data_IF_042753699523
#
_entry.id   IF_042753699523
#
_cell.length_a   1.000
_cell.length_b   1.000
_cell.length_c   1.000
_cell.angle_alpha   90.00
_cell.angle_beta   90.00
_cell.angle_gamma   90.00
#
_symmetry.space_group_name_H-M   'P 1'
#
loop_
_entity.id
_entity.type
_entity.pdbx_description
1 polymer ?
#
# COMPACT_ATOMS: atom_id res chain seq x y z
N UNK A 1 8.62 43.51 -19.14
CA UNK A 1 7.73 43.42 -17.60
C UNK A 1 7.53 42.37 -17.09
N UNK A 2 7.26 41.29 -18.31
CA UNK A 2 6.81 39.79 -18.51
C UNK A 2 7.82 38.96 -17.69
N UNK A 3 9.47 38.81 -18.15
CA UNK A 3 10.67 38.59 -17.69
C UNK A 3 11.04 38.82 -16.29
N UNK A 4 10.87 40.09 -15.68
CA UNK A 4 11.21 40.20 -14.68
C UNK A 4 10.14 39.43 -13.49
N UNK A 5 9.11 39.17 -14.17
CA UNK A 5 7.89 38.71 -13.49
C UNK A 5 8.33 36.94 -13.43
N UNK A 6 9.52 36.48 -14.81
CA UNK A 6 9.73 35.06 -14.82
C UNK A 6 10.81 35.00 -13.92
N UNK A 7 11.80 35.45 -13.79
CA UNK A 7 12.99 35.73 -12.95
C UNK A 7 12.58 35.32 -11.58
N UNK A 8 11.84 36.36 -11.23
CA UNK A 8 11.42 36.24 -10.18
C UNK A 8 10.75 35.23 -9.03
N UNK A 9 9.90 34.77 -10.29
CA UNK A 9 8.96 33.63 -10.09
C UNK A 9 10.01 32.49 -10.03
N UNK A 10 10.92 32.37 -10.80
CA UNK A 10 12.03 31.39 -10.66
C UNK A 10 13.20 31.38 -9.71
N UNK A 11 13.41 32.38 -8.71
CA UNK A 11 13.98 32.58 -7.47
C UNK A 11 13.29 32.63 -6.50
N UNK A 12 11.78 32.81 -6.52
CA UNK A 12 10.63 32.09 -5.32
C UNK A 12 10.50 30.81 -5.69
N UNK A 13 10.51 29.98 -6.84
CA UNK A 13 10.35 28.67 -6.86
C UNK A 13 11.49 28.04 -6.51
N UNK A 14 12.74 27.99 -6.55
CA UNK A 14 13.93 27.84 -5.82
C UNK A 14 14.20 27.98 -4.66
N UNK A 15 13.68 29.12 -4.42
CA UNK A 15 14.23 28.83 -3.09
C UNK A 15 12.65 28.41 -1.95
N UNK A 16 11.90 28.20 -2.41
CA UNK A 16 11.22 26.97 -2.05
C UNK A 16 11.51 25.63 -2.06
N UNK A 17 12.42 24.78 -2.76
CA UNK A 17 13.25 23.88 -2.94
C UNK A 17 14.07 23.90 -2.12
N UNK A 18 15.02 24.61 -1.99
CA UNK A 18 15.99 25.17 -1.11
C UNK A 18 15.99 25.11 0.68
N UNK A 19 14.65 25.34 1.01
CA UNK A 19 13.59 25.43 2.18
C UNK A 19 13.09 24.26 2.41
N UNK A 20 13.36 23.15 1.18
CA UNK A 20 11.92 21.80 1.38
C UNK A 20 10.51 22.80 1.53
N UNK A 21 10.06 24.06 1.51
CA UNK A 21 8.60 24.02 1.26
C UNK A 21 7.76 23.46 -0.26
N UNK A 22 8.17 22.14 -0.26
CA UNK A 22 7.62 21.31 -1.43
C UNK A 22 5.96 21.51 -1.51
N UNK A 23 5.23 22.60 -0.43
CA UNK A 23 3.98 23.13 -0.64
C UNK A 23 3.76 24.19 -1.46
N UNK A 24 4.58 25.37 -1.00
CA UNK A 24 4.61 26.41 -1.98
C UNK A 24 5.48 26.17 -2.96
N UNK A 25 6.14 25.31 -3.06
CA UNK A 25 7.19 24.95 -4.76
C UNK A 25 6.01 24.99 -5.47
N UNK A 26 4.73 23.77 -5.43
CA UNK A 26 3.94 23.01 -5.96
C UNK A 26 2.52 24.35 -6.22
N UNK A 27 2.28 25.14 -5.28
CA UNK A 27 1.94 26.32 -5.52
C UNK A 27 2.21 27.68 -6.83
N UNK A 28 3.58 27.78 -7.02
CA UNK A 28 4.14 28.61 -8.03
C UNK A 28 4.03 28.22 -8.93
N UNK A 29 4.16 26.74 -9.36
CA UNK A 29 4.10 25.59 -10.64
C UNK A 29 3.02 26.12 -11.12
N UNK A 30 1.93 25.61 -9.88
CA UNK A 30 0.26 25.98 -10.41
C UNK A 30 -0.04 27.42 -11.24
N UNK A 31 0.18 28.39 -10.38
CA UNK A 31 0.59 29.76 -10.91
C UNK A 31 1.08 29.72 -12.44
N UNK A 32 2.50 29.55 -12.02
CA UNK A 32 2.89 29.56 -13.76
C UNK A 32 2.27 28.66 -15.15
N UNK A 33 1.99 27.91 -14.56
CA UNK A 33 1.58 26.57 -15.79
C UNK A 33 0.14 26.73 -15.74
N UNK A 34 -0.50 27.27 -14.92
CA UNK A 34 -1.85 27.50 -14.47
C UNK A 34 -2.46 26.00 -14.07
N UNK A 35 -3.74 26.07 -13.65
CA UNK A 35 -4.73 24.81 -13.19
C UNK A 35 -4.62 24.16 -14.24
N UNK A 36 -4.61 22.44 -13.82
CA UNK A 36 -4.80 21.34 -14.87
C UNK A 36 -6.02 21.59 -15.51
N UNK A 37 -6.84 21.64 -16.65
CA UNK A 37 -8.02 22.09 -16.83
C UNK A 37 -8.42 20.68 -16.72
N UNK A 38 -9.71 20.57 -15.93
CA UNK A 38 -10.37 19.07 -15.95
C UNK A 38 -10.88 19.09 -17.67
N UNK A 39 -9.78 18.17 -18.13
CA UNK A 39 -10.52 17.79 -19.62
C UNK A 39 -11.19 16.52 -19.44
N UNK A 40 -12.31 16.77 -19.92
CA UNK A 40 -12.90 15.49 -19.71
C UNK A 40 -12.44 14.55 -21.04
N UNK A 41 -11.69 13.42 -19.62
CA UNK A 41 -11.20 12.31 -21.05
C UNK A 41 -11.96 11.48 -21.68
N UNK A 42 -11.69 11.43 -23.07
CA UNK A 42 -12.78 9.94 -23.70
C UNK A 42 -12.64 9.09 -22.65
N UNK A 43 -13.38 7.83 -22.83
CA UNK A 43 -12.99 6.75 -22.27
C UNK A 43 -13.32 5.83 -23.16
N UNK A 44 -12.83 4.80 -23.35
CA UNK A 44 -13.47 2.95 -24.08
C UNK A 44 -14.35 2.44 -23.36
N UNK A 45 -15.55 2.35 -24.28
CA UNK A 45 -16.54 1.36 -24.06
C UNK A 45 -16.18 -0.17 -23.09
N UNK A 46 -16.83 -1.21 -22.84
CA UNK A 46 -16.68 -2.39 -21.96
C UNK A 46 -16.01 -3.01 -23.38
N UNK A 47 -16.22 -3.12 -24.64
CA UNK A 47 -16.09 -4.03 -25.33
C UNK A 47 -14.64 -3.57 -25.77
N UNK A 48 -14.28 -1.91 -25.57
CA UNK A 48 -12.82 -1.56 -26.04
C UNK A 48 -12.65 -1.04 -27.12
N UNK A 49 -13.74 -1.09 -28.31
CA UNK A 49 -13.78 -0.49 -29.41
C UNK A 49 -14.81 1.05 -30.05
N UNK A 50 -15.26 1.33 -29.31
CA UNK A 50 -16.16 2.26 -28.89
C UNK A 50 -15.95 3.50 -28.00
N UNK A 51 -15.50 5.16 -28.19
CA UNK A 51 -14.81 6.18 -27.39
C UNK A 51 -16.29 6.88 -27.16
N UNK A 52 -16.31 6.32 -25.46
CA UNK A 52 -17.66 7.43 -25.84
C UNK A 52 -17.15 8.98 -25.02
N UNK A 53 -17.89 9.61 -25.76
CA UNK A 53 -17.63 11.21 -25.90
C UNK A 53 -18.79 12.32 -25.10
N UNK A 54 -19.93 11.37 -24.75
CA UNK A 54 -20.82 12.78 -24.07
C UNK A 54 -20.85 12.23 -22.44
N UNK A 55 -20.61 13.13 -21.94
CA UNK A 55 -20.81 13.20 -20.49
C UNK A 55 -21.82 12.31 -19.47
N UNK A 56 -22.57 12.05 -19.74
CA UNK A 56 -23.60 10.83 -19.21
C UNK A 56 -22.96 9.52 -19.24
N UNK A 57 -22.17 9.42 -20.55
CA UNK A 57 -22.00 7.74 -20.81
C UNK A 57 -20.73 7.64 -19.92
N UNK A 58 -19.75 8.94 -20.07
CA UNK A 58 -18.45 8.66 -19.24
C UNK A 58 -18.72 8.23 -17.63
N UNK A 59 -19.83 9.40 -17.26
CA UNK A 59 -19.80 9.13 -15.83
C UNK A 59 -20.89 7.64 -15.92
N UNK A 60 -21.17 6.76 -16.03
CA UNK A 60 -21.80 5.51 -16.54
C UNK A 60 -20.82 4.53 -16.45
N UNK A 61 -19.57 5.10 -17.59
CA UNK A 61 -18.40 3.95 -17.64
C UNK A 61 -17.92 4.30 -16.08
N UNK A 62 -17.60 5.31 -15.95
CA UNK A 62 -17.08 5.10 -14.66
C UNK A 62 -17.32 4.31 -13.18
N UNK A 63 -19.23 4.35 -13.30
CA UNK A 63 -19.85 3.98 -12.22
C UNK A 63 -19.70 2.36 -12.55
N UNK A 64 -20.07 2.01 -13.41
CA UNK A 64 -19.60 0.46 -14.15
C UNK A 64 -17.96 -0.32 -13.77
N UNK A 65 -17.10 0.77 -14.18
CA UNK A 65 -15.79 0.41 -13.87
C UNK A 65 -15.50 0.62 -12.55
N UNK A 66 -15.89 0.92 -11.64
CA UNK A 66 -15.25 1.33 -9.83
C UNK A 66 -16.88 -0.04 -8.92
N UNK A 67 -17.97 0.04 -9.75
CA UNK A 67 -19.28 -0.90 -9.38
C UNK A 67 -18.07 -2.50 -9.76
N UNK A 68 -17.92 -2.66 -10.80
CA UNK A 68 -16.92 -4.29 -11.00
C UNK A 68 -15.79 -4.25 -10.46
N UNK A 69 -14.97 -3.20 -10.27
CA UNK A 69 -13.95 -3.46 -9.39
C UNK A 69 -14.57 -3.93 -7.92
N UNK A 70 -15.46 -2.67 -7.11
CA UNK A 70 -15.38 -3.13 -5.57
C UNK A 70 -16.48 -4.02 -5.42
N UNK A 71 -17.01 -4.52 -6.39
CA UNK A 71 -17.76 -5.35 -6.57
C UNK A 71 -17.68 -7.11 -6.76
N UNK A 72 -16.34 -6.98 -6.90
CA UNK A 72 -16.19 -8.64 -7.45
C UNK A 72 -16.27 -9.77 -6.16
N UNK A 73 -17.14 -10.91 -6.74
CA UNK A 73 -17.29 -11.93 -5.71
C UNK A 73 -15.74 -12.73 -5.17
N UNK A 74 -15.22 -12.65 -3.81
CA UNK A 74 -14.19 -13.13 -3.29
C UNK A 74 -15.19 -13.97 -2.14
N UNK A 75 -14.48 -15.31 -2.31
CA UNK A 75 -14.78 -16.22 -1.81
C UNK A 75 -13.44 -16.81 -0.51
N UNK A 76 -13.76 -17.42 0.70
CA UNK A 76 -12.29 -17.76 1.56
C UNK A 76 -12.91 -18.63 1.95
N UNK A 77 -11.80 -19.99 1.82
CA UNK A 77 -12.15 -21.21 2.47
C UNK A 77 -11.94 -20.81 4.31
N UNK A 78 -12.97 -21.02 4.68
CA UNK A 78 -13.35 -21.13 6.29
C UNK A 78 -11.92 -21.71 7.46
N UNK A 79 -11.58 -22.69 6.38
CA UNK A 79 -10.14 -23.58 7.44
C UNK A 79 -9.05 -23.13 7.67
N UNK A 80 -8.90 -21.54 6.54
CA UNK A 80 -7.86 -21.14 6.54
C UNK A 80 -7.97 -20.58 7.96
N UNK A 81 -8.38 -19.91 8.60
CA UNK A 81 -9.09 -19.14 9.66
C UNK A 81 -8.83 -20.45 11.58
N UNK A 82 -8.87 -21.40 11.36
CA UNK A 82 -8.38 -22.06 12.03
C UNK A 82 -7.20 -22.55 12.53
N UNK A 83 -5.92 -22.40 11.58
CA UNK A 83 -4.94 -22.24 11.94
C UNK A 83 -4.19 -20.34 12.63
N UNK A 84 -5.46 -19.84 12.59
CA UNK A 84 -4.92 -18.76 12.87
C UNK A 84 -5.26 -18.74 14.84
N UNK A 85 -4.03 -18.29 15.09
CA UNK A 85 -3.89 -18.73 17.01
C UNK A 85 -5.16 -17.38 17.42
N UNK A 86 -5.92 -17.77 18.61
CA UNK A 86 -6.74 -16.37 19.12
C UNK A 86 -5.87 -16.20 20.05
N UNK A 87 -6.29 -14.68 19.81
CA UNK A 87 -5.23 -13.93 21.00
C UNK A 87 -6.10 -13.69 22.16
N UNK A 88 -5.87 -13.25 23.04
CA UNK A 88 -6.48 -12.53 24.41
C UNK A 88 -7.06 -11.59 23.98
N UNK A 89 -8.24 -10.78 24.37
CA UNK A 89 -9.35 -9.68 24.03
C UNK A 89 -8.78 -8.43 24.68
N UNK A 90 -8.37 -7.55 23.84
CA UNK A 90 -7.69 -6.18 24.47
C UNK A 90 -9.05 -5.17 24.67
N UNK A 91 -9.80 -5.81 26.10
CA UNK A 91 -10.88 -4.83 26.39
C UNK A 91 -11.05 -3.08 26.45
N UNK A 92 -9.54 -2.63 26.56
CA UNK A 92 -9.23 -1.61 26.07
C UNK A 92 -9.86 -0.46 25.09
N UNK A 93 -9.80 -1.37 24.17
CA UNK A 93 -9.95 -1.46 22.96
C UNK A 93 -11.71 -0.58 22.68
N UNK A 94 -12.53 -1.47 23.11
CA UNK A 94 -14.41 -0.70 23.21
C UNK A 94 -14.47 0.35 24.35
N UNK A 95 -13.68 0.48 24.91
CA UNK A 95 -14.16 2.25 25.47
C UNK A 95 -14.19 3.44 24.92
N UNK A 96 -15.17 3.98 24.72
CA UNK A 96 -15.33 5.18 24.32
C UNK A 96 -14.34 6.11 24.21
N UNK A 97 -13.98 6.66 22.69
CA UNK A 97 -12.79 8.24 22.92
C UNK A 97 -12.84 9.11 23.59
N UNK A 98 -11.97 9.12 24.51
CA UNK A 98 -11.73 10.34 25.54
C UNK A 98 -12.09 11.76 24.59
N UNK A 99 -12.51 13.15 25.16
CA UNK A 99 -12.56 14.41 24.33
C UNK A 99 -10.70 14.47 24.05
N UNK A 100 -9.70 14.49 24.68
CA UNK A 100 -8.56 14.82 24.61
C UNK A 100 -8.01 13.81 23.61
N UNK A 101 -8.17 12.30 23.51
CA UNK A 101 -8.24 11.46 22.12
C UNK A 101 -8.46 12.36 20.84
N UNK A 102 -10.01 12.80 20.83
CA UNK A 102 -10.63 13.34 19.57
C UNK A 102 -9.74 14.58 19.17
N UNK A 103 -9.37 15.48 20.15
CA UNK A 103 -8.84 16.80 20.51
C UNK A 103 -6.76 16.55 19.86
N UNK A 104 -6.49 15.25 20.13
CA UNK A 104 -5.05 15.36 19.51
C UNK A 104 -5.05 14.24 18.19
N UNK A 105 -6.39 14.01 17.94
CA UNK A 105 -6.30 13.35 16.29
C UNK A 105 -7.01 14.77 15.21
N UNK A 106 -7.79 15.59 16.13
CA UNK A 106 -8.00 16.72 15.24
C UNK A 106 -6.46 17.73 15.06
N UNK A 107 -6.12 18.30 16.43
CA UNK A 107 -4.43 18.73 16.19
C UNK A 107 -3.14 17.93 14.93
N UNK A 108 -3.31 17.10 15.12
CA UNK A 108 -2.49 15.87 14.11
C UNK A 108 -2.80 15.69 12.75
N UNK A 109 -3.85 16.27 12.56
CA UNK A 109 -4.53 16.19 11.00
C UNK A 109 -3.79 16.68 10.09
N UNK A 110 -3.33 16.62 9.27
CA UNK A 110 -3.07 17.68 7.88
C UNK A 110 -4.01 18.65 7.61
N UNK A 111 -3.91 20.02 7.17
CA UNK A 111 -4.19 21.28 6.55
C UNK A 111 -4.50 21.05 4.91
N UNK A 112 -5.39 21.55 4.06
CA UNK A 112 -4.92 21.93 3.22
C UNK A 112 -5.24 20.26 2.05
N UNK A 113 -6.36 19.67 2.85
CA UNK A 113 -6.94 18.04 2.28
C UNK A 113 -8.28 18.07 1.67
N UNK A 114 -8.56 17.35 0.30
CA UNK A 114 -9.87 17.42 0.06
C UNK A 114 -10.59 16.95 0.84
N UNK A 115 -11.52 17.67 1.07
CA UNK A 115 -12.90 17.58 1.74
C UNK A 115 -13.87 16.48 1.12
N UNK A 116 -14.32 15.61 2.14
CA UNK A 116 -15.49 14.70 1.37
C UNK A 116 -16.81 15.58 1.00
N UNK A 117 -17.88 14.83 0.24
CA UNK A 117 -19.08 15.47 0.04
C UNK A 117 -19.41 16.34 0.26
N UNK A 118 -19.47 16.43 1.90
CA UNK A 118 -19.85 17.36 2.86
C UNK A 118 -19.17 19.06 2.55
N UNK A 119 -18.47 18.62 1.64
CA UNK A 119 -17.16 20.04 1.86
C UNK A 119 -16.56 20.51 2.96
N UNK A 120 -16.94 19.98 4.00
CA UNK A 120 -16.22 20.41 5.79
C UNK A 120 -14.88 20.01 5.54
N UNK A 121 -13.81 21.57 5.81
CA UNK A 121 -12.57 20.98 5.12
C UNK A 121 -11.75 20.53 6.90
N UNK A 122 -10.49 19.62 7.37
CA UNK A 122 -10.14 19.95 8.37
C UNK A 122 -9.75 21.30 9.09
N UNK A 123 -9.75 22.08 8.61
CA UNK A 123 -9.82 23.77 9.34
C UNK A 123 -10.42 23.91 10.08
N UNK A 124 -11.62 23.95 9.72
CA UNK A 124 -12.94 23.82 10.21
C UNK A 124 -13.10 23.29 12.01
N UNK A 125 -12.29 21.57 11.78
CA UNK A 125 -12.44 21.17 13.16
C UNK A 125 -11.37 21.39 13.94
N UNK A 126 -9.89 21.86 13.30
CA UNK A 126 -8.97 22.13 13.65
C UNK A 126 -9.10 23.95 15.07
N UNK A 127 -10.13 24.19 14.50
CA UNK A 127 -10.88 25.59 15.52
C UNK A 127 -11.61 25.26 16.89
N UNK A 128 -11.99 23.97 16.39
CA UNK A 128 -13.41 23.27 17.73
C UNK A 128 -12.35 23.64 19.32
N UNK A 129 -13.31 24.38 19.52
CA UNK A 129 -13.10 24.41 21.23
C UNK A 129 -14.04 24.10 22.17
N UNK A 130 -13.97 24.51 23.03
CA UNK A 130 -14.80 24.93 24.57
C UNK A 130 -16.30 24.25 24.29
N UNK A 131 -17.41 24.23 24.13
CA UNK A 131 -18.69 23.39 24.05
C UNK A 131 -18.69 22.96 22.43
N UNK A 132 -18.39 23.64 21.99
CA UNK A 132 -18.79 22.92 19.88
C UNK A 132 -17.68 21.91 20.05
N UNK A 133 -16.41 21.67 20.46
CA UNK A 133 -15.91 20.40 20.82
C UNK A 133 -16.21 19.54 21.40
N UNK A 134 -17.11 19.92 22.81
CA UNK A 134 -17.90 18.79 23.26
C UNK A 134 -19.22 18.40 22.24
N UNK A 135 -19.25 19.28 21.99
CA UNK A 135 -20.74 18.92 20.92
C UNK A 135 -20.30 17.96 20.21
N UNK A 136 -19.34 18.20 19.46
CA UNK A 136 -18.21 16.88 18.43
C UNK A 136 -18.33 15.94 19.10
N UNK A 137 -17.84 15.85 20.39
CA UNK A 137 -17.13 14.72 20.57
C UNK A 137 -18.80 13.31 21.07
N UNK A 138 -19.54 14.33 21.76
CA UNK A 138 -20.76 13.98 22.24
C UNK A 138 -21.71 12.94 20.65
N UNK A 139 -21.29 13.76 19.54
CA UNK A 139 -22.05 13.13 18.14
C UNK A 139 -20.84 11.46 18.19
N UNK A 140 -19.41 11.59 18.00
CA UNK A 140 -18.64 10.67 17.88
C UNK A 140 -18.23 9.91 18.96
N UNK A 141 -19.10 9.68 20.27
CA UNK A 141 -19.09 8.62 21.24
C UNK A 141 -20.89 8.15 20.86
N UNK A 142 -22.06 8.93 20.97
CA UNK A 142 -23.10 8.01 20.19
C UNK A 142 -22.78 7.33 19.13
N UNK A 143 -22.24 7.57 17.93
CA UNK A 143 -21.63 6.75 17.14
C UNK A 143 -21.31 5.22 17.58
N UNK A 144 -20.25 5.81 18.56
CA UNK A 144 -19.44 4.62 19.21
C UNK A 144 -20.22 3.45 20.32
N UNK A 145 -21.20 4.33 21.08
CA UNK A 145 -21.99 3.67 21.72
C UNK A 145 -22.91 2.82 21.49
N UNK A 146 -23.86 3.75 20.37
CA UNK A 146 -25.27 2.74 19.80
C UNK A 146 -24.71 1.82 18.58
N UNK A 147 -23.40 1.80 18.38
CA UNK A 147 -22.85 1.41 17.04
C UNK A 147 -23.44 1.66 15.68
N UNK A 148 -24.29 3.14 15.55
CA UNK A 148 -25.44 3.31 14.38
C UNK A 148 -24.24 4.67 13.55
N UNK A 149 -23.79 4.71 12.16
CA UNK A 149 -23.10 5.25 11.49
C UNK A 149 -24.08 5.70 10.15
N UNK A 150 -23.79 7.42 10.77
CA UNK A 150 -24.16 8.30 9.54
C UNK A 150 -23.79 7.97 8.50
N UNK A 151 -24.96 7.33 7.03
CA UNK A 151 -24.40 6.86 6.06
C UNK A 151 -23.35 8.15 5.28
N UNK A 152 -23.26 9.76 6.00
CA UNK A 152 -22.74 10.67 5.38
C UNK A 152 -20.96 10.60 5.92
N UNK A 153 -20.81 9.87 6.79
CA UNK A 153 -19.29 9.57 7.56
C UNK A 153 -18.96 8.57 6.51
N UNK A 154 -20.02 7.60 6.27
CA UNK A 154 -19.42 5.88 5.87
C UNK A 154 -19.54 5.98 4.55
N UNK A 155 -20.05 6.56 3.56
CA UNK A 155 -20.20 6.52 2.07
C UNK A 155 -19.06 7.55 1.19
N UNK A 156 -18.73 7.00 -0.13
CA UNK A 156 -17.32 7.28 -0.76
C UNK A 156 -18.07 7.96 -1.66
N UNK A 157 -16.90 9.02 -1.68
CA UNK A 157 -16.73 9.68 -3.05
C UNK A 157 -15.49 9.88 -3.62
N UNK A 158 -15.87 9.14 -4.63
CA UNK A 158 -14.47 8.59 -5.45
C UNK A 158 -14.33 9.67 -6.91
N UNK A 159 -12.62 9.74 -6.91
CA UNK A 159 -12.02 10.40 -8.30
C UNK A 159 -11.19 9.54 -8.61
N UNK A 160 -11.30 9.21 -9.94
CA UNK A 160 -10.16 8.84 -10.46
C UNK A 160 -9.16 9.18 -11.01
N UNK A 161 -7.90 9.26 -10.61
CA UNK A 161 -6.67 10.07 -10.83
C UNK A 161 -5.54 8.71 -11.88
N UNK A 162 -5.56 9.20 -12.86
CA UNK A 162 -4.46 8.65 -13.86
C UNK A 162 -3.26 8.61 -13.19
N UNK A 163 -2.75 7.14 -13.75
CA UNK A 163 -1.63 6.24 -13.20
C UNK A 163 -0.30 6.68 -14.00
N UNK A 164 -0.37 8.31 -14.71
CA UNK A 164 0.12 8.25 -15.80
C UNK A 164 1.25 7.15 -16.45
N UNK A 165 0.60 6.39 -16.90
CA UNK A 165 0.76 5.00 -17.52
C UNK A 165 -0.01 4.38 -18.19
N UNK A 166 -0.09 4.18 -19.18
CA UNK A 166 -0.52 3.34 -20.18
C UNK A 166 -1.74 4.25 -21.03
N UNK A 167 -2.91 3.97 -22.33
CA UNK A 167 -3.70 4.76 -22.47
C UNK A 167 -4.66 5.64 -21.56
N UNK A 168 -4.96 6.57 -22.11
CA UNK A 168 -5.79 7.69 -20.65
C UNK A 168 -7.22 7.16 -21.41
N UNK A 169 -7.70 6.81 -22.61
CA UNK A 169 -8.95 6.38 -22.85
C UNK A 169 -9.11 4.75 -21.78
N UNK A 170 -8.37 4.29 -21.33
CA UNK A 170 -8.55 2.95 -20.43
C UNK A 170 -8.93 3.16 -18.84
N UNK A 171 -10.00 2.87 -18.38
CA UNK A 171 -10.42 2.89 -16.66
C UNK A 171 -9.44 2.06 -16.10
N UNK A 172 -8.53 1.12 -16.17
CA UNK A 172 -7.66 0.79 -15.61
C UNK A 172 -6.27 1.11 -15.60
N UNK A 173 -6.18 2.15 -15.94
CA UNK A 173 -4.74 3.08 -16.07
C UNK A 173 -4.82 4.16 -15.05
N UNK A 174 -6.14 4.19 -14.23
CA UNK A 174 -7.36 5.22 -13.57
C UNK A 174 -6.92 4.48 -11.37
N UNK A 175 -6.54 5.40 -10.59
CA UNK A 175 -6.99 4.92 -9.59
C UNK A 175 -8.04 5.47 -9.11
N UNK A 176 -8.73 5.09 -8.48
CA UNK A 176 -9.97 5.62 -7.93
C UNK A 176 -9.71 5.80 -6.06
N UNK A 177 -9.75 7.11 -5.66
CA UNK A 177 -9.67 7.84 -4.78
C UNK A 177 -10.60 8.26 -3.72
N UNK A 178 -10.91 7.32 -2.91
CA UNK A 178 -12.21 7.62 -2.54
C UNK A 178 -11.91 8.67 -0.90
N UNK A 179 -12.76 10.08 -1.61
CA UNK A 179 -12.64 10.86 -0.32
C UNK A 179 -13.82 10.75 0.79
N UNK A 180 -13.89 10.72 1.78
CA UNK A 180 -14.27 10.31 2.86
C UNK A 180 -14.52 11.69 3.84
N UNK A 181 -15.73 11.70 4.39
CA UNK A 181 -16.28 13.06 5.52
C UNK A 181 -14.91 13.36 6.32
N UNK A 182 -14.41 14.33 6.75
CA UNK A 182 -13.63 14.74 7.72
C UNK A 182 -14.19 14.56 8.67
N UNK A 183 -15.20 14.08 9.69
CA UNK A 183 -15.71 13.65 10.68
C UNK A 183 -15.31 12.05 10.68
N UNK A 184 -15.78 11.46 9.74
CA UNK A 184 -15.55 9.96 9.54
C UNK A 184 -14.05 9.68 9.39
N UNK A 185 -13.47 10.74 9.45
CA UNK A 185 -11.63 10.30 9.43
C UNK A 185 -11.34 10.95 10.89
N UNK A 186 -11.74 11.56 11.20
CA UNK A 186 -11.51 11.74 12.83
C UNK A 186 -11.41 10.66 13.24
N UNK A 187 -12.87 9.80 13.50
CA UNK A 187 -13.39 8.84 13.91
C UNK A 187 -12.34 7.83 13.80
N UNK A 188 -12.33 7.34 12.25
CA UNK A 188 -11.40 6.45 11.75
C UNK A 188 -9.72 6.66 12.25
N UNK A 189 -9.58 8.15 12.36
CA UNK A 189 -7.88 8.07 12.67
C UNK A 189 -7.97 7.97 14.76
N UNK A 190 -8.96 7.40 15.65
CA UNK A 190 -9.11 7.06 16.64
C UNK A 190 -8.95 5.77 16.34
N UNK A 191 -9.89 5.06 15.93
CA UNK A 191 -9.86 3.58 15.69
C UNK A 191 -8.46 3.41 15.49
N UNK A 192 -7.59 3.78 14.43
CA UNK A 192 -6.39 3.45 13.58
C UNK A 192 -4.99 3.93 14.84
N UNK A 193 -5.03 4.87 15.28
CA UNK A 193 -4.24 5.43 16.47
C UNK A 193 -4.54 3.77 17.52
N UNK A 194 -5.56 3.34 17.77
CA UNK A 194 -5.33 2.40 18.94
C UNK A 194 -5.23 1.04 17.95
N UNK A 195 -5.48 0.65 17.13
CA UNK A 195 -4.80 -0.49 16.61
C UNK A 195 -3.57 -0.70 16.34
N UNK A 196 -2.84 0.59 16.01
CA UNK A 196 -1.37 0.81 15.65
C UNK A 196 -1.06 0.21 16.76
N UNK A 197 -1.08 0.91 18.09
CA UNK A 197 -0.49 0.88 19.63
C UNK A 197 -0.83 -0.66 20.30
N UNK A 198 -2.14 -1.07 20.10
CA UNK A 198 -2.37 -2.40 20.90
C UNK A 198 -2.53 -3.93 20.06
N UNK A 199 -2.10 -3.86 18.31
CA UNK A 199 -2.42 -4.99 17.83
C UNK A 199 -1.25 -4.80 16.80
N UNK A 200 -0.98 -4.34 16.02
CA UNK A 200 -0.68 -3.80 14.85
C UNK A 200 0.96 -4.17 15.06
N UNK A 201 1.86 -3.85 16.25
CA UNK A 201 2.96 -3.58 16.77
C UNK A 201 3.52 -4.82 17.04
N UNK A 202 2.62 -5.79 17.86
CA UNK A 202 2.47 -7.54 18.28
C UNK A 202 2.59 -8.15 16.61
N UNK A 203 1.69 -7.67 15.86
CA UNK A 203 1.49 -8.60 14.91
C UNK A 203 1.66 -8.62 13.39
N UNK A 204 2.62 -7.34 13.24
CA UNK A 204 3.60 -7.43 11.88
C UNK A 204 4.76 -7.82 12.31
N UNK A 205 4.93 -8.63 11.37
CA UNK A 205 6.57 -9.05 11.02
C UNK A 205 7.38 -7.80 11.13
N UNK A 206 8.71 -7.89 11.26
CA UNK A 206 9.75 -6.95 11.64
C UNK A 206 10.29 -6.75 9.57
N UNK A 207 10.19 -7.67 8.12
CA UNK A 207 10.07 -7.81 7.42
C UNK A 207 9.01 -6.62 6.62
N UNK A 208 8.15 -6.22 7.65
CA UNK A 208 6.85 -5.53 6.88
C UNK A 208 7.23 -4.24 7.34
N UNK A 209 7.46 -3.02 6.11
CA UNK A 209 7.86 -1.58 6.44
C UNK A 209 6.66 -1.01 5.88
N UNK A 210 5.83 -1.20 4.55
CA UNK A 210 4.59 -0.55 4.18
C UNK A 210 4.22 -0.28 5.44
N UNK A 211 3.41 1.21 5.24
CA UNK A 211 2.84 2.10 6.16
C UNK A 211 2.82 2.02 7.60
N UNK A 212 4.31 1.69 8.21
CA UNK A 212 4.81 1.46 9.21
C UNK A 212 5.39 2.85 9.61
N UNK A 213 5.11 3.10 11.32
CA UNK A 213 6.20 4.01 11.65
C UNK A 213 7.65 3.78 11.75
N UNK A 214 8.10 5.17 11.21
CA UNK A 214 9.88 4.83 11.11
C UNK A 214 10.56 3.44 10.42
N UNK A 215 9.97 3.14 9.58
CA UNK A 215 9.82 2.94 7.97
C UNK A 215 9.69 3.55 7.11
N UNK A 216 10.45 2.84 5.99
CA UNK A 216 10.33 3.77 4.69
C UNK A 216 10.76 2.70 3.19
N UNK A 217 10.90 2.82 1.99
CA UNK A 217 10.89 2.19 1.01
C UNK A 217 12.83 2.00 1.07
N UNK A 218 13.39 3.54 1.60
CA UNK A 218 14.81 2.80 1.64
C UNK A 218 15.11 1.69 2.81
N UNK A 219 14.69 1.42 3.75
CA UNK A 219 15.00 0.00 4.57
C UNK A 219 14.84 -1.56 3.50
N UNK A 220 13.49 -1.44 3.27
CA UNK A 220 13.60 -2.85 2.28
C UNK A 220 14.03 -2.70 1.12
N UNK A 221 14.56 -1.74 0.14
CA UNK A 221 15.40 -1.91 -0.95
C UNK A 221 16.99 -1.90 -0.24
N UNK A 222 17.53 -1.47 0.96
CA UNK A 222 18.42 -1.76 1.44
C UNK A 222 18.70 -3.37 2.35
N UNK A 223 17.41 -3.72 2.28
CA UNK A 223 17.70 -5.20 2.65
C UNK A 223 17.58 -6.41 1.66
N UNK A 224 17.23 -5.64 0.64
CA UNK A 224 17.32 -6.88 -0.47
C UNK A 224 18.94 -6.48 -0.72
N UNK A 225 19.51 -5.47 -1.08
CA UNK A 225 20.89 -4.67 -1.17
C UNK A 225 21.67 -5.91 -0.45
N UNK A 226 21.49 -5.92 0.91
CA UNK A 226 22.09 -6.59 1.82
C UNK A 226 22.02 -8.12 1.52
N UNK A 227 20.95 -8.39 1.23
CA UNK A 227 20.82 -9.93 0.81
C UNK A 227 21.61 -10.38 -0.63
N UNK A 228 21.80 -9.39 -1.35
CA UNK A 228 22.46 -9.55 -2.65
C UNK A 228 24.17 -9.49 -2.07
N UNK A 229 24.62 -8.73 -1.74
CA UNK A 229 25.69 -8.47 -0.69
C UNK A 229 26.20 -9.50 -0.20
N UNK A 230 25.48 -9.76 0.85
CA UNK A 230 26.16 -11.12 1.72
C UNK A 230 25.91 -12.66 0.94
N UNK A 231 24.88 -12.55 -0.08
CA UNK A 231 24.90 -14.07 -1.05
C UNK A 231 26.44 -13.86 -1.85
N UNK A 232 26.79 -12.75 -2.58
CA UNK A 232 28.10 -12.68 -2.85
C UNK A 232 29.07 -13.25 -2.62
N UNK A 233 29.54 -12.35 -1.12
CA UNK A 233 29.88 -12.36 -0.09
C UNK A 233 30.52 -13.86 0.91
N UNK A 234 29.46 -14.75 0.57
CA UNK A 234 29.51 -15.81 1.40
C UNK A 234 29.15 -16.87 0.01
N UNK A 235 29.50 -16.74 -1.30
CA UNK A 235 29.91 -17.21 -2.54
C UNK A 235 28.08 -18.39 -2.50
N UNK A 236 26.96 -17.72 -2.53
CA UNK A 236 25.85 -18.28 -2.26
C UNK A 236 25.14 -17.61 -3.34
N UNK A 237 24.62 -18.64 -3.97
CA UNK A 237 23.61 -18.62 -4.66
C UNK A 237 21.68 -17.38 -4.39
N UNK A 238 21.23 -16.79 -5.22
CA UNK A 238 20.30 -15.79 -4.45
C UNK A 238 19.01 -15.74 -5.78
N UNK A 239 17.99 -16.78 -5.49
CA UNK A 239 16.36 -16.34 -6.14
C UNK A 239 15.84 -15.47 -5.35
N UNK A 240 14.94 -14.51 -6.21
CA UNK A 240 14.13 -13.56 -5.43
C UNK A 240 12.82 -13.97 -6.62
N UNK A 241 11.83 -13.65 -6.27
CA UNK A 241 10.10 -13.45 -6.87
C UNK A 241 9.89 -12.53 -5.96
N UNK A 242 9.56 -11.48 -7.39
CA UNK A 242 8.68 -10.20 -6.77
C UNK A 242 7.11 -10.65 -7.34
N UNK A 243 6.43 -10.43 -6.13
CA UNK A 243 4.77 -10.59 -6.37
C UNK A 243 4.49 -9.19 -7.21
N UNK A 244 3.55 -9.35 -7.46
CA UNK A 244 2.11 -7.75 -7.85
C UNK A 244 0.97 -8.57 -7.68
N UNK A 245 0.68 -8.19 -6.27
CA UNK A 245 -0.96 -9.03 -6.33
C UNK A 245 -2.01 -7.71 -7.06
N UNK A 246 -3.10 -8.41 -7.69
CA UNK A 246 -4.09 -7.65 -8.97
C UNK A 246 -5.19 -6.84 -7.81
N UNK A 247 -4.79 -5.68 -7.91
CA UNK A 247 -5.96 -4.63 -7.31
C UNK A 247 -6.30 -4.71 -5.52
N UNK A 248 -4.66 -5.54 -4.69
CA UNK A 248 -4.94 -6.11 -3.35
C UNK A 248 -5.92 -5.18 -2.26
N UNK A 249 -5.61 -3.61 -2.44
CA UNK A 249 -6.55 -3.14 -1.46
C UNK A 249 -8.00 -3.23 -1.87
N UNK A 250 -8.50 -3.45 -3.37
CA UNK A 250 -9.69 -3.25 -3.79
C UNK A 250 -10.41 -5.04 -3.77
N UNK A 251 -9.36 -5.82 -3.19
CA UNK A 251 -10.06 -7.12 -3.59
C UNK A 251 -9.90 -7.89 -2.28
N UNK A 252 -9.45 -7.16 -1.08
CA UNK A 252 -9.63 -7.30 0.31
C UNK A 252 -10.72 -8.39 0.77
N UNK A 253 -11.21 -9.41 1.22
CA UNK A 253 -12.29 -10.20 1.72
C UNK A 253 -12.57 -9.32 3.17
N UNK A 254 -13.88 -8.84 3.29
CA UNK A 254 -14.38 -8.31 3.79
C UNK A 254 -14.63 -9.37 5.50
N UNK A 255 -15.22 -10.18 5.41
CA UNK A 255 -15.68 -11.02 6.11
C UNK A 255 -14.23 -11.92 6.78
N UNK A 256 -13.24 -12.36 5.88
CA UNK A 256 -11.77 -12.67 6.30
C UNK A 256 -11.58 -11.63 7.42
N UNK A 257 -11.25 -10.94 6.85
CA UNK A 257 -11.24 -9.37 7.97
C UNK A 257 -11.26 -9.12 9.05
N UNK A 258 -12.73 -9.55 9.27
CA UNK A 258 -13.26 -9.59 10.45
C UNK A 258 -12.69 -10.43 11.31
N UNK A 259 -13.17 -11.82 10.93
CA UNK A 259 -12.13 -13.10 11.66
C UNK A 259 -10.90 -12.75 11.94
N UNK A 260 -10.18 -12.32 11.28
CA UNK A 260 -8.77 -11.65 11.39
C UNK A 260 -8.29 -10.75 12.69
N UNK A 261 -9.55 -9.68 12.71
CA UNK A 261 -8.87 -8.81 13.77
C UNK A 261 -10.21 -9.08 15.18
N UNK A 262 -10.76 -10.00 15.02
CA UNK A 262 -11.17 -11.12 16.45
C UNK A 262 -9.69 -11.66 16.73
N UNK A 263 -9.74 -12.83 16.09
CA UNK A 263 -8.34 -13.88 16.07
C UNK A 263 -7.20 -12.73 17.20
N UNK A 264 -7.02 -11.62 16.40
CA UNK A 264 -6.06 -10.91 16.75
C UNK A 264 -6.00 -10.29 18.16
N UNK A 265 -6.98 -10.35 18.86
CA UNK A 265 -7.82 -9.36 19.91
C UNK A 265 -8.52 -8.60 20.05
N UNK A 266 -8.88 -7.95 18.79
CA UNK A 266 -9.49 -7.14 19.04
C UNK A 266 -11.09 -7.43 19.44
N UNK A 267 -11.83 -7.01 20.68
CA UNK A 267 -13.40 -7.02 21.19
C UNK A 267 -14.00 -7.05 19.56
N UNK A 268 -15.56 -7.14 20.01
CA UNK A 268 -16.77 -7.59 19.06
C UNK A 268 -17.12 -6.40 18.92
N UNK A 269 -17.36 -5.11 19.97
CA UNK A 269 -17.64 -3.97 19.65
C UNK A 269 -16.53 -2.95 18.87
N UNK A 270 -15.34 -2.88 19.02
CA UNK A 270 -14.10 -2.49 18.46
C UNK A 270 -14.12 -2.94 16.87
N UNK A 271 -14.42 -4.43 16.39
CA UNK A 271 -14.57 -4.94 15.26
C UNK A 271 -15.59 -4.45 14.62
N UNK A 272 -16.92 -3.96 15.20
CA UNK A 272 -17.95 -3.41 14.67
C UNK A 272 -18.10 -2.47 14.05
N UNK A 273 -16.89 -1.91 15.33
CA UNK A 273 -17.24 0.28 14.60
C UNK A 273 -16.46 -0.19 13.44
N UNK A 274 -15.12 -0.80 13.12
CA UNK A 274 -14.90 -0.79 11.64
C UNK A 274 -15.68 -1.51 10.78
N UNK A 275 -16.58 -2.38 11.31
CA UNK A 275 -17.51 -3.01 9.60
C UNK A 275 -18.46 -1.74 9.28
N UNK A 276 -19.08 -0.76 10.64
CA UNK A 276 -19.50 0.52 10.08
C UNK A 276 -19.02 1.24 9.22
N UNK A 277 -17.86 1.61 8.97
CA UNK A 277 -17.68 1.60 7.51
C UNK A 277 -17.26 1.49 6.58
N UNK A 278 -17.73 -0.03 6.62
CA UNK A 278 -17.85 -0.88 5.07
C UNK A 278 -18.95 -1.39 4.86
N UNK A 279 -20.24 -1.94 5.84
CA UNK A 279 -21.30 -2.27 5.39
C UNK A 279 -22.39 -1.49 5.41
N UNK A 280 -22.97 -1.74 4.01
CA UNK A 280 -23.99 -1.21 3.46
C UNK A 280 -23.61 0.12 2.62
N UNK A 281 -22.26 0.45 2.73
CA UNK A 281 -21.95 1.38 2.08
C UNK A 281 -22.49 1.71 0.46
N UNK A 282 -22.44 2.87 0.18
CA UNK A 282 -22.50 3.48 -1.46
C UNK A 282 -21.40 4.06 -1.76
N UNK A 283 -21.01 4.17 -3.12
CA UNK A 283 -20.54 5.42 -3.77
C UNK A 283 -21.19 5.91 -4.98
N UNK A 284 -20.10 7.09 -4.91
CA UNK A 284 -20.30 8.15 -6.46
C UNK A 284 -19.21 8.43 -6.85
N UNK A 285 -19.07 8.42 -7.94
CA UNK A 285 -17.51 9.40 -9.01
C UNK A 285 -17.88 10.31 -9.43
N UNK A 286 -17.25 11.17 -8.94
CA UNK A 286 -16.45 12.82 -9.61
C UNK A 286 -15.98 12.50 -10.93
N UNK A 287 -17.06 12.95 -11.99
CA UNK A 287 -16.12 13.11 -13.37
C UNK A 287 -16.27 14.44 -13.76
N UNK A 288 -15.53 15.29 -14.38
CA UNK A 288 -15.84 16.65 -15.29
C UNK A 288 -16.71 17.20 -14.20
N UNK A 289 -16.94 17.46 -12.83
CA UNK A 289 -17.68 18.50 -12.17
C UNK A 289 -19.13 17.93 -11.96
N UNK A 290 -19.39 16.22 -12.78
CA UNK A 290 -20.75 15.78 -12.74
C UNK A 290 -20.51 14.45 -11.44
N UNK A 291 -21.52 13.91 -11.24
CA UNK A 291 -21.33 12.62 -9.88
C UNK A 291 -21.70 11.54 -10.39
N UNK A 292 -21.37 10.58 -10.71
CA UNK A 292 -22.44 9.76 -11.02
C UNK A 292 -23.96 8.98 -10.62
N UNK A 293 -24.52 8.04 -10.66
CA UNK A 293 -25.49 7.51 -10.24
C UNK A 293 -25.03 6.50 -8.77
N UNK A 294 -25.39 6.56 -7.63
CA UNK A 294 -24.89 5.42 -6.34
C UNK A 294 -24.80 3.99 -7.02
N UNK A 295 -24.03 3.52 -6.42
CA UNK A 295 -23.80 1.94 -6.19
C UNK A 295 -23.32 1.22 -5.09
N UNK A 296 -23.46 0.09 -4.96
CA UNK A 296 -23.16 -0.11 -3.75
C UNK A 296 -21.50 -0.50 -3.43
N UNK A 297 -21.00 -1.10 -2.43
CA UNK A 297 -19.44 -1.32 -2.17
C UNK A 297 -19.46 -2.26 -1.49
N UNK A 298 -19.18 -3.54 -1.56
CA UNK A 298 -19.56 -4.92 -0.64
C UNK A 298 -17.67 -5.15 -0.38
N UNK A 299 -17.09 -5.59 -1.44
CA UNK A 299 -15.55 -5.68 -1.12
C UNK A 299 -14.21 -4.34 -1.11
N UNK A 300 -12.68 -5.10 -0.57
CA UNK A 300 -12.05 -4.41 -0.32
C UNK A 300 -12.04 -3.13 0.32
N UNK A 301 -10.63 -2.93 0.79
CA UNK A 301 -10.53 -1.53 2.03
C UNK A 301 -10.36 -0.49 0.84
N UNK A 302 -11.08 0.84 1.74
CA UNK A 302 -11.33 1.63 0.82
C UNK A 302 -10.34 2.66 0.52
N UNK A 303 -9.36 2.89 -1.14
CA UNK A 303 -8.06 3.48 -1.02
C UNK A 303 -8.22 4.98 -0.80
N UNK A 304 -7.68 5.54 0.46
CA UNK A 304 -7.59 6.90 0.47
C UNK A 304 -8.45 7.07 2.01
N UNK A 305 -8.86 5.98 2.80
CA UNK A 305 -9.49 5.54 4.52
C UNK A 305 -7.98 5.70 4.90
N UNK A 306 -7.93 6.47 5.97
CA UNK A 306 -6.57 6.74 6.60
C UNK A 306 -6.28 5.05 7.46
N UNK A 307 -7.58 4.30 7.44
CA UNK A 307 -7.40 2.88 8.42
C UNK A 307 -6.97 1.47 7.47
N UNK A 308 -7.40 1.80 5.95
CA UNK A 308 -7.31 1.02 5.02
C UNK A 308 -5.80 0.29 4.63
N UNK A 309 -4.20 0.72 5.02
CA UNK A 309 -3.30 0.52 4.76
C UNK A 309 -3.16 -0.61 6.30
N UNK A 310 -3.17 -0.31 7.33
CA UNK A 310 -3.25 -1.27 8.68
C UNK A 310 -4.08 -2.19 8.30
N UNK A 311 -5.31 -2.52 8.44
CA UNK A 311 -5.99 -3.62 7.78
C UNK A 311 -5.40 -4.24 6.83
N UNK A 312 -4.93 -4.19 5.52
CA UNK A 312 -4.08 -4.41 4.74
C UNK A 312 -3.30 -5.48 5.05
N UNK A 313 -2.29 -4.68 6.10
CA UNK A 313 -1.00 -4.88 6.37
C UNK A 313 -1.69 -6.65 7.43
N UNK A 314 -2.22 -6.24 8.06
CA UNK A 314 -2.75 -7.18 9.05
C UNK A 314 -2.79 -8.28 8.32
N UNK A 315 -4.40 -8.06 7.49
CA UNK A 315 -4.55 -9.07 7.00
C UNK A 315 -3.73 -9.70 6.14
N UNK A 316 -2.54 -9.12 4.81
CA UNK A 316 -1.60 -9.58 4.21
C UNK A 316 -0.71 -10.28 5.32
N UNK A 317 -0.37 -9.73 6.46
CA UNK A 317 0.78 -10.78 7.32
C UNK A 317 -0.38 -12.16 7.69
N UNK A 318 -1.62 -12.83 7.88
CA UNK A 318 -1.87 -13.87 8.00
C UNK A 318 -1.92 -14.40 7.05
N UNK A 319 -2.08 -14.08 5.41
CA UNK A 319 -1.94 -14.76 4.72
C UNK A 319 -0.26 -15.26 4.41
N UNK A 320 0.65 -14.38 4.42
CA UNK A 320 2.24 -14.93 4.56
C UNK A 320 2.21 -15.68 6.07
N UNK A 321 1.66 -15.64 7.10
CA UNK A 321 2.11 -16.31 7.95
C UNK A 321 1.29 -17.95 7.93
N UNK A 322 0.45 -17.83 7.22
CA UNK A 322 -0.40 -19.34 7.03
C UNK A 322 0.29 -19.99 5.04
N UNK A 323 1.22 -18.77 4.82
CA UNK A 323 1.78 -19.63 3.54
C UNK A 323 3.09 -19.94 3.82
N UNK A 324 3.76 -19.55 5.03
CA UNK A 324 5.05 -19.73 5.85
C UNK A 324 5.59 -20.29 7.17
N UNK A 325 4.35 -20.25 7.81
CA UNK A 325 4.62 -20.88 9.57
C UNK A 325 5.78 -21.72 9.85
N UNK A 326 5.65 -22.87 9.04
CA UNK A 326 6.44 -24.03 8.72
C UNK A 326 7.56 -24.49 7.74
N UNK A 327 8.20 -23.17 7.53
CA UNK A 327 9.30 -23.12 6.01
C UNK A 327 10.15 -22.78 6.62
N UNK A 328 11.19 -24.14 6.92
CA UNK A 328 12.61 -23.65 7.14
C UNK A 328 13.60 -23.49 5.69
N UNK A 329 12.74 -23.05 4.79
CA UNK A 329 13.21 -22.23 3.27
C UNK A 329 13.44 -20.96 3.31
N UNK A 330 14.52 -20.13 2.60
CA UNK A 330 14.74 -18.98 2.84
C UNK A 330 16.36 -18.99 2.02
N UNK A 331 16.66 -17.67 2.53
CA UNK A 331 18.03 -17.63 2.71
C UNK A 331 18.65 -17.14 4.30
N UNK A 332 19.27 -18.46 4.34
CA UNK A 332 20.06 -18.01 5.83
C UNK A 332 21.72 -17.41 5.21
N UNK A 333 21.77 -16.52 6.07
CA UNK A 333 22.56 -15.56 6.26
C UNK A 333 23.55 -15.93 7.73
N UNK A 334 24.83 -16.21 7.09
CA UNK A 334 25.56 -16.43 8.63
C UNK A 334 26.65 -15.05 8.90
N UNK A 335 26.46 -14.75 10.10
CA UNK A 335 26.90 -13.69 10.63
C UNK A 335 27.75 -13.55 11.75
N UNK A 336 28.40 -12.81 12.43
CA UNK A 336 29.20 -12.50 13.58
C UNK A 336 29.03 -11.04 14.08
N UNK A 337 29.42 -10.70 15.74
CA UNK A 337 29.25 -9.62 16.18
C UNK A 337 30.51 -9.38 17.18
N UNK A 338 31.48 -10.18 16.49
CA UNK A 338 32.60 -9.72 17.31
C UNK A 338 34.00 -9.61 16.68
N UNK A 339 34.57 -8.64 16.62
CA UNK A 339 36.10 -8.93 15.57
C UNK A 339 35.57 -8.00 14.53
N UNK A 340 37.00 -8.20 13.38
CA UNK A 340 36.97 -7.51 11.93
C UNK A 340 35.64 -7.71 11.27
N UNK A 341 35.36 -6.86 10.44
CA UNK A 341 34.24 -6.96 9.62
C UNK A 341 34.59 -7.80 8.19
N UNK A 342 35.50 -8.08 8.47
CA UNK A 342 35.82 -8.83 6.51
C UNK A 342 37.07 -10.09 6.99
N UNK A 343 36.79 -11.20 7.71
CA UNK A 343 37.38 -11.92 7.39
C UNK A 343 36.37 -13.21 7.49
N UNK A 344 35.88 -13.95 6.52
CA UNK A 344 35.38 -14.38 6.22
C UNK A 344 35.04 -16.30 6.91
N UNK A 345 36.22 -16.73 6.94
CA UNK A 345 36.58 -18.08 7.27
C UNK A 345 36.44 -18.56 8.82
N UNK A 346 36.20 -17.09 9.75
CA UNK A 346 35.46 -17.10 10.98
C UNK A 346 33.67 -17.61 10.80
N UNK A 347 33.39 -16.79 9.37
CA UNK A 347 31.91 -17.39 9.50
C UNK A 347 32.03 -19.43 9.24
N UNK A 348 33.02 -20.30 9.63
CA UNK A 348 33.15 -21.31 9.35
C UNK A 348 33.08 -21.84 11.14
N UNK A 349 33.51 -20.79 11.97
CA UNK A 349 33.46 -21.42 13.53
C UNK A 349 32.31 -21.79 13.92
N UNK A 350 32.35 -22.52 14.71
CA UNK A 350 30.90 -22.91 15.23
C UNK A 350 30.74 -22.06 16.29
N UNK A 351 31.55 -21.50 17.17
CA UNK A 351 31.14 -20.70 18.26
C UNK A 351 31.05 -19.39 18.00
N UNK A 352 30.46 -18.48 17.97
CA UNK A 352 30.17 -17.33 18.39
C UNK A 352 29.42 -16.46 16.57
N UNK A 353 29.52 -17.86 15.87
CA UNK A 353 28.56 -17.72 14.46
C UNK A 353 27.13 -17.67 14.89
N UNK A 354 26.29 -16.63 14.15
CA UNK A 354 24.87 -16.63 14.25
C UNK A 354 24.51 -17.01 12.85
N UNK A 355 23.44 -17.59 12.48
CA UNK A 355 23.11 -17.98 11.52
C UNK A 355 21.29 -16.95 11.68
N UNK A 356 20.55 -16.52 10.45
CA UNK A 356 19.64 -15.96 10.40
C UNK A 356 18.78 -16.77 9.07
N UNK A 357 17.82 -16.85 8.80
CA UNK A 357 16.62 -17.17 7.69
C UNK A 357 16.08 -15.63 7.30
N UNK A 358 16.08 -15.25 6.43
CA UNK A 358 15.26 -14.56 5.54
C UNK A 358 14.60 -15.05 5.13
N UNK A 359 13.18 -14.82 4.42
CA UNK A 359 12.08 -15.24 3.90
C UNK A 359 11.95 -13.94 2.53
N UNK A 360 11.32 -13.18 3.23
CA UNK A 360 10.85 -11.87 2.70
C UNK A 360 10.97 -10.44 2.90
N UNK A 361 11.31 -9.54 1.91
CA UNK A 361 10.84 -8.30 2.39
C UNK A 361 9.73 -8.09 1.60
N UNK A 362 8.74 -6.68 2.29
CA UNK A 362 7.35 -6.95 2.22
C UNK A 362 7.68 -4.84 2.60
N UNK A 363 6.68 -4.40 1.81
CA UNK A 363 6.38 -3.26 1.80
C UNK A 363 5.10 -2.88 1.25
N UNK A 364 3.81 -3.29 2.25
CA UNK A 364 2.58 -3.15 2.51
C UNK A 364 2.08 -4.59 1.14
N UNK A 365 1.79 -4.17 -0.10
CA UNK A 365 1.27 -5.36 -1.32
C UNK A 365 2.29 -5.69 -1.83
N UNK A 366 3.61 -5.00 -2.19
CA UNK A 366 4.79 -5.27 -2.88
C UNK A 366 5.25 -6.06 -2.07
N UNK A 367 5.82 -7.47 -2.58
CA UNK A 367 6.35 -8.35 -1.79
C UNK A 367 7.75 -9.15 -2.51
N UNK A 368 8.37 -9.45 -1.98
CA UNK A 368 9.78 -10.31 -2.57
C UNK A 368 10.14 -11.41 -1.45
N UNK A 369 10.08 -12.67 -1.96
CA UNK A 369 10.07 -13.88 -1.73
C UNK A 369 11.30 -14.22 -2.00
N UNK A 370 12.29 -15.28 -1.00
CA UNK A 370 13.63 -15.32 -1.48
C UNK A 370 14.29 -16.62 -0.93
N UNK A 371 15.25 -17.36 -1.58
CA UNK A 371 15.52 -18.63 -1.32
C UNK A 371 17.05 -18.76 -1.81
N UNK A 372 17.42 -19.59 -1.43
CA UNK A 372 18.89 -20.00 -1.74
C UNK A 372 19.30 -21.15 -3.23
N UNK A 373 17.94 -22.22 -3.29
CA UNK A 373 17.95 -22.36 -4.17
C UNK A 373 16.54 -22.12 -4.87
N UNK A 374 16.54 -23.41 -6.36
CA UNK A 374 15.13 -22.73 -6.87
C UNK A 374 14.03 -23.61 -6.63
N UNK A 375 14.39 -24.70 -6.38
CA UNK A 375 13.08 -25.78 -5.52
C UNK A 375 12.69 -25.39 -4.43
N UNK A 376 13.15 -24.73 -3.41
CA UNK A 376 12.92 -24.09 -2.09
C UNK A 376 12.51 -22.71 -2.82
N UNK A 377 12.22 -22.25 -3.55
CA UNK A 377 11.92 -20.72 -3.84
C UNK A 377 10.47 -21.52 -4.68
N UNK A 378 10.73 -22.37 -5.38
CA UNK A 378 8.76 -23.18 -6.08
C UNK A 378 8.20 -23.19 -5.07
N UNK A 379 8.62 -24.08 -3.90
CA UNK A 379 7.83 -24.76 -3.03
C UNK A 379 7.69 -23.14 -2.27
N UNK A 380 8.42 -22.21 -1.97
CA UNK A 380 7.38 -21.10 -1.25
C UNK A 380 6.49 -20.18 -1.92
N UNK A 381 6.65 -20.09 -3.31
CA UNK A 381 6.34 -19.68 -4.02
C UNK A 381 4.25 -20.22 -4.30
N UNK A 382 4.82 -21.49 -4.69
CA UNK A 382 3.78 -22.50 -4.52
C UNK A 382 2.59 -22.51 -3.11
N UNK A 383 2.76 -22.22 -2.02
CA UNK A 383 2.08 -22.67 -1.14
C UNK A 383 1.73 -21.09 -0.78
N UNK A 384 2.37 -19.77 -1.18
CA UNK A 384 2.39 -18.65 -1.27
C UNK A 384 0.87 -18.28 -2.40
N UNK A 385 0.85 -18.99 -3.14
CA UNK A 385 0.40 -19.11 -4.31
C UNK A 385 -1.45 -19.47 -4.02
N UNK A 386 -1.04 -20.64 -3.17
CA UNK A 386 -2.02 -21.61 -2.85
C UNK A 386 -2.97 -20.75 -1.60
N UNK A 387 -2.13 -20.16 -0.42
CA UNK A 387 -2.87 -19.68 0.73
C UNK A 387 -3.46 -18.10 0.21
N UNK A 388 -2.73 -16.99 -0.81
CA UNK A 388 -3.46 -15.95 -1.70
C UNK A 388 -4.40 -16.79 -2.44
N UNK A 389 -4.98 -17.60 -2.78
CA UNK A 389 -6.29 -17.92 -3.20
C UNK A 389 -7.30 -18.28 -2.07
N UNK A 390 -6.49 -19.16 -1.50
CA UNK A 390 -7.75 -19.23 0.04
C UNK A 390 -8.11 -18.15 0.58
N UNK A 391 -7.58 -17.27 0.78
CA UNK A 391 -7.78 -15.51 1.44
C UNK A 391 -8.53 -14.75 0.17
N UNK A 392 -8.57 -15.55 -1.04
CA UNK A 392 -9.25 -14.25 -2.02
C UNK A 392 -8.74 -13.43 -2.28
N UNK A 393 -7.04 -13.44 -2.35
CA UNK A 393 -6.22 -12.76 -3.36
C UNK A 393 -6.07 -13.57 -4.72
N UNK A 394 -5.44 -12.35 -5.44
CA UNK A 394 -4.93 -12.85 -7.05
C UNK A 394 -3.98 -12.31 -7.14
N UNK A 395 -2.60 -13.26 -7.70
CA UNK A 395 -1.26 -12.83 -8.12
C UNK A 395 -1.39 -12.71 -9.38
N UNK A 396 -0.55 -11.25 -9.98
CA UNK A 396 -1.03 -10.71 -11.22
C UNK A 396 0.39 -11.95 -12.10
N UNK A 397 -0.11 -13.08 -12.73
CA UNK A 397 1.24 -13.25 -13.43
C UNK A 397 2.04 -12.69 -13.93
N UNK A 398 1.31 -11.63 -14.96
CA UNK A 398 2.30 -11.18 -16.15
C UNK A 398 3.27 -10.02 -15.69
N UNK A 399 3.05 -10.11 -13.95
CA UNK A 399 4.41 -8.20 -13.61
C UNK A 399 4.97 -9.33 -12.42
N UNK A 400 4.71 -10.32 -12.05
CA UNK A 400 5.46 -11.23 -11.25
C UNK A 400 6.65 -11.86 -11.73
N UNK A 401 7.37 -11.10 -11.41
CA UNK A 401 8.86 -11.36 -11.81
C UNK A 401 10.06 -12.23 -11.08
N UNK A 402 10.91 -12.63 -11.84
CA UNK A 402 12.00 -13.62 -10.89
C UNK A 402 13.37 -12.72 -11.60
N UNK A 403 14.31 -12.88 -9.97
CA UNK A 403 15.57 -12.35 -10.69
C UNK A 403 16.24 -13.55 -9.84
N UNK A 404 17.42 -14.07 -10.72
CA UNK A 404 18.74 -14.87 -9.85
C UNK A 404 19.83 -14.32 -9.97
N UNK A 405 20.64 -14.48 -8.83
CA UNK A 405 21.88 -14.03 -8.79
C UNK A 405 23.13 -15.14 -8.66
N UNK A 406 23.60 -15.88 -9.70
CA UNK A 406 24.03 -16.63 -9.09
C UNK A 406 25.27 -16.45 -8.16
N UNK A 407 25.61 -17.83 -7.56
CA UNK A 407 26.91 -17.49 -6.82
C UNK A 407 28.40 -17.31 -7.80
N UNK A 408 29.44 -17.20 -7.03
CA UNK A 408 30.85 -16.70 -7.76
C UNK A 408 31.14 -17.81 -8.69
N UNK A 409 31.18 -18.21 -10.05
CA UNK A 409 31.66 -19.29 -11.08
C UNK A 409 29.88 -19.78 -11.41
N UNK A 410 29.19 -19.75 -11.18
CA UNK A 410 28.28 -20.55 -11.29
C UNK A 410 27.85 -19.87 -12.48
N UNK A 411 27.10 -20.90 -13.35
CA UNK A 411 26.27 -20.53 -14.88
C UNK A 411 25.12 -19.67 -14.29
N UNK A 412 24.79 -19.16 -15.22
CA UNK A 412 23.46 -18.17 -15.38
C UNK A 412 22.36 -18.22 -15.85
N UNK A 413 21.63 -19.59 -15.58
CA UNK A 413 21.11 -20.26 -15.76
C UNK A 413 19.81 -19.92 -15.31
N UNK A 414 18.56 -19.53 -16.30
CA UNK A 414 17.45 -19.19 -15.93
C UNK A 414 16.57 -19.72 -15.38
N UNK A 415 16.07 -19.57 -14.01
CA UNK A 415 15.44 -20.46 -13.03
C UNK A 415 13.65 -20.72 -13.99
N UNK A 416 13.29 -22.19 -13.88
CA UNK A 416 12.08 -22.29 -14.31
C UNK A 416 11.02 -21.83 -13.29
N UNK A 417 10.78 -21.10 -12.18
CA UNK A 417 9.90 -20.67 -11.11
C UNK A 417 8.73 -20.99 -12.01
N UNK A 418 7.60 -21.67 -11.59
CA UNK A 418 6.18 -21.33 -12.05
C UNK A 418 5.01 -21.23 -11.07
N UNK A 419 3.84 -20.28 -11.26
CA UNK A 419 2.73 -20.60 -10.72
C UNK A 419 0.95 -21.18 -11.24
N UNK A 420 0.78 -22.00 -11.13
CA UNK A 420 -0.56 -22.78 -11.98
C UNK A 420 -0.06 -23.36 -12.79
N UNK A 421 1.45 -23.42 -13.04
CA UNK A 421 2.11 -24.12 -14.00
C UNK A 421 2.12 -22.60 -15.39
N UNK A 422 1.47 -22.11 -15.27
CA UNK A 422 2.32 -20.75 -16.03
C UNK A 422 3.73 -20.55 -15.13
N UNK A 423 4.93 -20.40 -16.33
CA UNK A 423 6.21 -19.85 -15.92
C UNK A 423 6.36 -18.31 -15.95
N UNK A 424 7.01 -17.96 -14.87
CA UNK A 424 7.42 -16.54 -14.63
C UNK A 424 8.43 -15.89 -14.93
N UNK A 425 8.29 -14.76 -15.74
CA UNK A 425 9.07 -13.76 -16.71
C UNK A 425 10.70 -13.79 -15.89
N UNK A 426 11.34 -14.48 -16.26
CA UNK A 426 13.00 -13.92 -16.10
C UNK A 426 13.37 -12.77 -16.50
N UNK A 427 13.95 -11.93 -15.33
CA UNK A 427 14.86 -10.31 -15.19
C UNK A 427 16.10 -10.01 -15.09
N UNK A 428 16.78 -9.54 -15.80
CA UNK A 428 18.50 -9.35 -15.15
C UNK A 428 18.22 -8.06 -14.25
N UNK A 429 16.71 -7.07 -14.65
CA UNK A 429 17.10 -5.95 -13.81
C UNK A 429 15.22 -5.71 -13.27
N UNK A 430 14.97 -5.42 -11.73
CA UNK A 430 13.85 -5.26 -11.51
C UNK A 430 13.71 -4.19 -10.97
N UNK A 431 12.64 -3.14 -10.62
CA UNK A 431 12.47 -1.91 -10.15
C UNK A 431 11.20 -2.13 -9.03
N UNK A 432 12.50 -2.03 -7.91
CA UNK A 432 11.65 -2.53 -6.41
C UNK A 432 11.50 -1.48 -5.43
N UNK A 433 10.79 -0.52 -5.48
CA UNK A 433 10.36 0.52 -4.19
C UNK A 433 10.71 1.40 -5.46
N UNK A 434 11.11 1.80 -6.39
CA UNK A 434 11.54 3.19 -7.33
C UNK A 434 13.00 3.13 -7.66
N UNK A 435 14.02 1.96 -7.06
CA UNK A 435 15.12 1.44 -6.97
C UNK A 435 15.18 0.40 -8.00
N UNK A 436 16.48 -0.02 -8.99
CA UNK A 436 16.80 -0.75 -9.85
C UNK A 436 17.71 -2.05 -9.17
N UNK A 437 17.18 -3.14 -8.69
CA UNK A 437 17.78 -4.09 -8.34
C UNK A 437 18.63 -4.99 -9.54
N UNK A 438 19.40 -5.41 -9.53
CA UNK A 438 20.69 -6.23 -10.76
C UNK A 438 21.01 -7.32 -9.86
N UNK A 439 20.74 -8.52 -11.28
CA UNK A 439 21.24 -9.58 -10.77
C UNK A 439 22.98 -9.82 -10.36
N UNK A 440 23.43 -8.52 -11.23
CA UNK A 440 25.20 -8.99 -10.96
C UNK A 440 25.66 -7.98 -9.24
N UNK A 441 24.58 -7.76 -8.38
CA UNK A 441 24.42 -6.71 -7.32
C UNK A 441 25.37 -5.37 -7.98
N UNK A 442 25.83 -5.40 -8.74
CA UNK A 442 26.03 -3.85 -9.32
C UNK A 442 24.79 -2.29 -9.23
N UNK A 443 25.68 -1.53 -8.39
CA UNK A 443 24.92 -0.51 -8.62
C UNK A 443 24.47 0.96 -10.13
N UNK A 444 25.53 -0.19 -10.79
CA UNK A 444 25.37 0.57 -12.61
C UNK A 444 24.26 0.97 -12.63
N UNK A 445 23.54 -0.27 -12.71
CA UNK A 445 21.86 -0.10 -13.50
C UNK A 445 21.30 0.98 -13.02
N UNK A 446 21.34 1.17 -11.44
CA UNK A 446 20.35 2.06 -10.99
C UNK A 446 20.99 3.42 -11.28
N UNK A 447 22.55 3.57 -11.00
CA UNK A 447 22.72 5.04 -11.33
C UNK A 447 22.60 5.71 -12.33
N UNK A 448 23.11 4.65 -14.05
CA UNK A 448 22.19 5.18 -15.09
C UNK A 448 20.98 5.19 -15.10
N UNK A 449 20.44 4.65 -14.49
CA UNK A 449 18.48 4.78 -14.69
C UNK A 449 18.85 6.15 -13.82
N UNK A 450 18.86 6.61 -13.25
CA UNK A 450 18.82 8.04 -12.14
C UNK A 450 19.40 9.39 -13.01
N UNK A 451 20.26 8.70 -14.08
CA UNK A 451 21.13 10.07 -14.60
C UNK A 451 20.36 10.16 -16.47
N UNK A 452 19.39 9.16 -16.49
CA UNK A 452 18.62 9.12 -17.75
C UNK A 452 17.58 10.08 -17.39
N UNK A 453 16.67 9.93 -16.32
CA UNK A 453 15.98 10.22 -16.07
C UNK A 453 16.02 11.96 -15.63
N UNK A 454 16.94 12.11 -14.83
CA UNK A 454 17.51 13.73 -14.43
C UNK A 454 17.77 14.16 -16.52
N UNK A 455 18.23 13.60 -16.69
CA UNK A 455 18.63 14.09 -18.31
C UNK A 455 17.19 14.30 -19.00
N UNK A 456 16.41 13.44 -19.03
CA UNK A 456 14.90 13.58 -19.98
C UNK A 456 14.06 14.43 -19.03
N UNK A 457 14.47 15.00 -17.79
CA UNK A 457 13.69 16.07 -17.43
C UNK A 457 14.29 17.39 -17.74
N UNK A 458 15.56 17.66 -18.00
CA UNK A 458 16.42 18.74 -18.90
C UNK A 458 15.97 18.79 -20.40
N UNK A 459 15.49 17.49 -20.89
CA UNK A 459 14.73 17.66 -22.24
C UNK A 459 13.34 18.14 -22.60
N UNK A 460 12.55 17.69 -21.47
CA UNK A 460 11.39 18.31 -21.13
C UNK A 460 10.82 19.57 -20.86
N UNK A 461 12.22 20.04 -20.82
CA UNK A 461 12.03 21.81 -20.35
C UNK A 461 12.77 22.87 -21.28
N UNK A 462 12.49 22.72 -22.66
CA UNK A 462 12.84 23.46 -23.65
C UNK A 462 11.90 23.81 -24.65
#
# INVERSE_FOLDING_TARGET
MQDRWWEKKAEEIQQFVDTKNYKQFFSALKIVYGSLKPTTTLLLSSDGDTLIKDKKGISNKWKEHFSQLLNRPSSVDQRAFDQIPQNRTIEQLDVPPSIEEVQKVIKQMSAGKAPGKDRIPTEVYKVLNGKVLQAFHIVLTSIWEEEDMPPELRDAFIIALYKNKGAQVACDNYRGISLLSTAGKILTCVILNRLLSSVSEQNLPESQCGFRPDCSTIDMVFMVRQMQEKCLEQNLSLYIVFIDLTKAFDTVNRDALWVILSKLGCPAKFVKLIQLFHVDMTGEVLSGGETSDRFNISNGVKQGCVLAPVLFNLFFTQVLRHAVMDLDLGVYIKYRLDGSLFDLRRLTAKTKTTERLILEALFADDCALMAHQENHLQTIVDRFSTTTKLFGLTISLSKTEVLFQPAAGRPMNQPCITINGTQLSNVNTFKYLGSTIANDGSLDHEINARIQKAKGLRTGSL
#
